data_IF_310044445284
#
_entry.id   IF_310044445284
#
_cell.length_a   1.000
_cell.length_b   1.000
_cell.length_c   1.000
_cell.angle_alpha   90.00
_cell.angle_beta   90.00
_cell.angle_gamma   90.00
#
_symmetry.space_group_name_H-M   'P 1'
#
loop_
_entity.id
_entity.type
_entity.pdbx_description
1 polymer ?
#
# COMPACT_ATOMS: atom_id res chain seq x y z
N UNK A 1 3.93 -1.97 7.49
CA UNK A 1 2.84 -1.78 8.31
C UNK A 1 2.59 -0.40 9.47
N UNK A 2 2.41 -0.30 10.43
CA UNK A 2 2.90 0.07 11.75
C UNK A 2 3.90 1.72 11.67
N UNK A 3 4.44 1.85 10.81
CA UNK A 3 5.37 3.07 10.25
C UNK A 3 4.80 3.54 9.13
N UNK A 4 4.47 2.65 7.91
CA UNK A 4 3.75 3.28 6.82
C UNK A 4 2.51 3.69 7.28
N UNK A 5 1.54 2.83 8.04
CA UNK A 5 -0.07 3.38 8.64
C UNK A 5 0.21 4.53 9.00
N UNK A 6 1.56 5.05 9.46
CA UNK A 6 1.60 6.39 10.10
C UNK A 6 1.55 7.56 9.07
N UNK A 7 2.97 7.17 8.41
CA UNK A 7 3.30 7.87 7.40
C UNK A 7 2.40 8.72 6.55
N UNK A 8 1.11 7.27 6.31
CA UNK A 8 0.15 7.86 5.20
C UNK A 8 -0.44 7.86 5.52
N UNK A 9 -1.51 7.72 6.63
CA UNK A 9 -2.06 9.15 7.73
C UNK A 9 -1.62 10.31 7.42
N UNK A 10 -0.24 10.51 7.60
CA UNK A 10 0.23 11.72 7.89
C UNK A 10 -0.09 12.33 6.03
N UNK A 11 0.14 11.51 5.00
CA UNK A 11 0.32 12.25 3.71
C UNK A 11 -1.82 12.36 2.87
N UNK A 12 -2.03 10.75 3.59
CA UNK A 12 -3.46 11.42 3.58
C UNK A 12 -4.22 12.74 4.37
N UNK A 13 -3.79 13.02 5.50
CA UNK A 13 -4.21 14.11 6.50
C UNK A 13 -3.82 15.83 5.40
N UNK A 14 -2.99 15.09 4.37
CA UNK A 14 -2.37 16.23 4.51
C UNK A 14 -2.77 16.45 3.01
N UNK A 15 -3.78 15.80 2.52
CA UNK A 15 -4.39 15.78 0.51
C UNK A 15 -5.77 16.04 1.12
N UNK A 16 -6.07 15.97 2.54
CA UNK A 16 -7.72 15.82 2.60
C UNK A 16 -7.89 17.25 3.08
N UNK A 17 -7.33 18.24 3.30
CA UNK A 17 -7.12 19.57 3.68
C UNK A 17 -8.40 19.97 4.97
N UNK A 18 -8.76 19.11 5.47
CA UNK A 18 -9.82 18.79 6.63
C UNK A 18 -9.07 18.01 7.75
N UNK A 19 -9.77 18.79 9.08
CA UNK A 19 -9.03 18.37 10.39
C UNK A 19 -9.48 17.50 10.92
N UNK A 20 -9.68 16.55 9.87
CA UNK A 20 -10.87 15.04 10.72
C UNK A 20 -9.33 13.97 11.07
N UNK A 21 -8.59 14.26 12.22
CA UNK A 21 -7.75 13.66 12.64
C UNK A 21 -8.18 12.07 12.95
N UNK A 22 -7.62 11.17 11.72
CA UNK A 22 -7.74 9.98 12.00
C UNK A 22 -6.82 9.14 13.21
N UNK A 23 -7.71 8.92 13.89
CA UNK A 23 -6.86 7.78 15.61
C UNK A 23 -5.95 6.76 14.94
N UNK A 24 -4.69 6.99 15.46
CA UNK A 24 -4.09 5.83 15.08
C UNK A 24 -4.02 4.90 15.36
N UNK A 25 -3.95 5.04 16.78
CA UNK A 25 -4.11 3.36 17.69
C UNK A 25 -5.67 2.68 16.96
N UNK A 26 -6.55 3.59 16.75
CA UNK A 26 -7.84 2.92 16.32
C UNK A 26 -7.61 1.98 15.01
N UNK A 27 -6.71 2.68 13.97
CA UNK A 27 -6.28 1.98 12.53
C UNK A 27 -5.13 1.33 13.01
N UNK A 28 -4.46 0.94 14.41
CA UNK A 28 -3.55 0.04 14.14
C UNK A 28 -4.54 -1.10 14.96
N UNK A 29 -5.17 -1.06 15.61
CA UNK A 29 -5.95 -2.15 15.95
C UNK A 29 -6.85 -3.40 14.86
N UNK A 30 -7.21 -2.08 13.94
CA UNK A 30 -8.06 -2.25 13.04
C UNK A 30 -7.52 -2.97 11.77
N UNK A 31 -6.24 -2.93 11.68
CA UNK A 31 -4.88 -3.89 10.96
C UNK A 31 -4.74 -5.31 11.59
N UNK A 32 -4.22 -4.75 12.94
CA UNK A 32 -4.06 -6.00 13.71
C UNK A 32 -5.03 -7.29 13.51
N UNK A 33 -5.80 -6.83 13.62
CA UNK A 33 -7.15 -7.64 13.52
C UNK A 33 -7.88 -8.29 12.14
N UNK A 34 -7.20 -7.18 11.42
CA UNK A 34 -7.42 -7.59 9.88
C UNK A 34 -6.51 -8.47 9.66
N UNK A 35 -5.26 -8.39 10.11
CA UNK A 35 -4.10 -9.47 9.78
C UNK A 35 -4.34 -10.58 10.20
N UNK A 36 -5.05 -11.09 11.57
CA UNK A 36 -5.27 -12.06 12.22
C UNK A 36 -6.43 -13.11 11.53
N UNK A 37 -7.40 -12.10 11.06
CA UNK A 37 -8.51 -12.84 10.70
C UNK A 37 -8.40 -12.97 8.92
N UNK A 38 -7.49 -12.39 8.09
CA UNK A 38 -6.55 -13.07 7.03
C UNK A 38 -5.64 -14.07 6.79
N UNK A 39 -4.29 -13.93 8.30
CA UNK A 39 -3.68 -15.50 8.72
C UNK A 39 -4.83 -16.61 8.41
N UNK A 40 -5.79 -16.56 9.34
CA UNK A 40 -6.87 -17.57 9.61
C UNK A 40 -7.34 -18.46 8.37
N UNK A 41 -7.94 -17.40 7.55
CA UNK A 41 -8.44 -17.92 6.50
C UNK A 41 -7.33 -18.45 5.10
N UNK A 42 -5.95 -18.79 5.25
CA UNK A 42 -4.50 -18.35 4.37
C UNK A 42 -4.10 -17.51 3.68
N UNK A 43 -4.94 -16.22 4.17
CA UNK A 43 -4.79 -15.27 3.23
C UNK A 43 -3.08 -14.41 3.72
N UNK A 44 -2.57 -13.59 2.32
CA UNK A 44 -1.74 -12.64 2.74
C UNK A 44 -1.72 -11.62 3.80
N UNK A 45 -1.24 -10.99 4.17
CA UNK A 45 -0.83 -9.97 5.33
C UNK A 45 -1.51 -8.57 4.61
N UNK A 46 -2.64 -7.98 4.93
CA UNK A 46 -2.48 -6.83 4.63
C UNK A 46 -2.19 -5.73 5.34
N UNK A 47 -1.62 -4.79 4.48
CA UNK A 47 -1.54 -3.60 4.51
C UNK A 47 -2.35 -2.52 4.55
N UNK A 48 -1.80 -1.27 5.54
CA UNK A 48 -2.74 -0.04 5.07
C UNK A 48 -2.77 0.05 3.68
N UNK A 49 -3.89 0.00 2.82
CA UNK A 49 -4.30 -0.02 1.97
C UNK A 49 -4.11 1.20 1.19
N UNK A 50 -3.01 2.33 1.61
CA UNK A 50 -2.89 3.38 1.22
C UNK A 50 -2.54 4.08 0.16
N UNK A 51 -2.40 3.06 -1.10
CA UNK A 51 -2.22 3.19 -2.67
C UNK A 51 -4.03 2.88 -3.12
N UNK A 52 -4.66 2.37 -2.12
CA UNK A 52 -6.24 1.82 -2.78
C UNK A 52 -7.37 3.46 -2.04
N UNK A 53 -6.48 3.86 -0.89
CA UNK A 53 -7.54 4.89 -0.31
C UNK A 53 -6.91 6.34 -1.19
N UNK A 54 -5.54 6.25 -1.63
CA UNK A 54 -5.12 7.77 -2.61
C UNK A 54 -5.85 7.72 -4.04
N UNK A 55 -6.16 6.13 -4.49
CA UNK A 55 -7.38 6.23 -5.60
C UNK A 55 -8.33 6.52 -5.32
N UNK A 56 -8.98 5.87 -4.10
CA UNK A 56 -10.37 6.25 -3.65
C UNK A 56 -11.03 7.91 -3.36
N UNK A 57 -9.71 8.28 -3.02
CA UNK A 57 -9.51 9.75 -2.56
C UNK A 57 -10.09 10.85 -3.73
N UNK A 58 -9.00 10.31 -4.93
CA UNK A 58 -9.05 10.85 -6.34
C UNK A 58 -9.69 11.16 -6.82
N UNK A 59 -10.79 9.15 -6.96
CA UNK A 59 -11.98 8.85 -7.73
C UNK A 59 -13.43 9.70 -6.71
N UNK A 60 -13.16 10.62 -5.62
CA UNK A 60 -14.09 11.59 -5.14
C UNK A 60 -14.25 10.06 -3.87
N UNK A 61 -14.31 9.50 -3.30
CA UNK A 61 -14.95 8.44 -2.29
C UNK A 61 -14.36 9.09 -0.91
N UNK A 62 -15.33 9.60 -0.14
CA UNK A 62 -15.39 10.19 1.41
C UNK A 62 -16.22 9.17 2.21
N UNK A 63 -16.74 7.68 2.23
CA UNK A 63 -17.34 7.31 3.11
C UNK A 63 -16.16 5.78 2.97
N UNK A 64 -16.60 5.39 4.23
CA UNK A 64 -15.84 3.69 4.42
C UNK A 64 -16.82 2.62 3.77
N UNK A 65 -18.02 3.44 3.36
CA UNK A 65 -18.79 2.50 2.42
C UNK A 65 -17.91 2.21 1.12
N UNK A 66 -17.39 3.03 0.55
CA UNK A 66 -16.50 2.57 -0.75
C UNK A 66 -15.83 1.10 -0.80
N UNK A 67 -15.27 1.35 0.77
CA UNK A 67 -14.64 0.36 0.76
C UNK A 67 -14.80 -1.35 0.80
N UNK A 68 -15.98 -1.10 1.37
CA UNK A 68 -16.89 -2.53 1.63
C UNK A 68 -17.70 -2.65 0.50
N UNK A 69 -17.85 -1.74 -0.20
CA UNK A 69 -18.17 -2.43 -2.12
C UNK A 69 -17.20 -3.16 -2.98
N UNK A 70 -16.17 -2.24 -2.40
CA UNK A 70 -15.04 -2.73 -3.22
C UNK A 70 -14.54 -4.15 -3.00
N UNK A 71 -14.73 -4.33 -1.65
CA UNK A 71 -14.43 -5.82 -1.16
C UNK A 71 -15.19 -7.20 -1.75
N UNK A 72 -16.34 -6.25 -1.51
CA UNK A 72 -17.22 -7.29 -1.92
C UNK A 72 -17.46 -7.71 -3.27
N UNK A 73 -17.33 -6.61 -4.62
CA UNK A 73 -17.31 -6.73 -5.18
C UNK A 73 -15.93 -7.79 -5.59
N UNK A 74 -15.01 -7.38 -5.67
CA UNK A 74 -13.69 -8.27 -5.55
C UNK A 74 -14.15 -9.56 -5.14
N UNK A 75 -14.60 -10.27 -3.73
CA UNK A 75 -15.07 -11.21 -3.92
C UNK A 75 -15.97 -11.82 -4.73
N UNK A 76 -17.19 -11.36 -5.23
CA UNK A 76 -17.80 -11.91 -6.11
C UNK A 76 -17.72 -12.02 -7.50
N UNK A 77 -16.75 -11.06 -8.16
CA UNK A 77 -15.59 -11.33 -9.24
C UNK A 77 -14.47 -12.59 -8.71
N UNK A 78 -13.58 -13.03 -7.94
CA UNK A 78 -13.28 -13.95 -7.34
C UNK A 78 -14.28 -15.20 -7.41
N UNK A 79 -15.12 -15.15 -6.75
CA UNK A 79 -16.22 -15.97 -7.05
C UNK A 79 -16.66 -17.11 -8.68
N UNK A 80 -16.47 -16.07 -9.38
CA UNK A 80 -17.33 -16.29 -10.44
C UNK A 80 -15.91 -16.68 -11.74
N UNK A 81 -15.16 -15.33 -11.29
CA UNK A 81 -14.07 -15.43 -12.49
C UNK A 81 -12.97 -16.33 -12.00
N UNK A 82 -12.82 -17.39 -11.01
CA UNK A 82 -11.74 -17.48 -10.45
C UNK A 82 -11.68 -18.86 -11.54
N UNK A 83 -12.14 -20.16 -12.30
CA UNK A 83 -11.85 -20.58 -13.33
C UNK A 83 -11.08 -19.49 -14.33
N UNK A 84 -10.98 -18.24 -14.60
CA UNK A 84 -11.20 -17.74 -15.83
C UNK A 84 -9.52 -16.89 -15.52
N UNK A 85 -8.96 -17.11 -14.04
CA UNK A 85 -8.06 -16.71 -13.49
C UNK A 85 -6.51 -17.67 -13.69
N UNK A 86 -6.76 -19.00 -13.98
CA UNK A 86 -6.08 -19.98 -14.49
C UNK A 86 -5.71 -20.12 -15.65
N UNK A 87 -6.14 -19.03 -16.98
CA UNK A 87 -5.84 -18.84 -17.83
C UNK A 87 -4.83 -17.88 -18.15
N UNK A 88 -4.72 -16.69 -16.78
CA UNK A 88 -3.96 -15.87 -16.70
C UNK A 88 -2.13 -16.15 -17.07
N UNK A 89 -1.62 -15.80 -17.66
CA UNK A 89 -0.73 -15.94 -18.33
C UNK A 89 0.90 -15.52 -17.32
N UNK A 90 1.38 -16.43 -16.99
CA UNK A 90 2.26 -15.26 -15.92
C UNK A 90 3.37 -14.75 -16.33
N UNK A 91 3.87 -14.20 -17.62
CA UNK A 91 4.59 -13.40 -17.96
C UNK A 91 3.71 -12.37 -17.70
N UNK A 92 2.35 -11.80 -18.08
CA UNK A 92 1.43 -10.73 -18.02
C UNK A 92 1.48 -10.11 -16.28
N UNK A 93 1.38 -11.08 -15.50
CA UNK A 93 1.64 -10.75 -14.17
C UNK A 93 2.87 -10.30 -13.81
N UNK A 94 4.31 -10.78 -14.10
CA UNK A 94 5.68 -10.86 -14.34
C UNK A 94 5.18 -9.23 -14.58
N UNK A 95 5.11 -8.68 -16.02
CA UNK A 95 4.94 -7.43 -16.82
C UNK A 95 4.48 -6.04 -15.84
N UNK A 96 3.62 -7.04 -14.88
CA UNK A 96 2.71 -6.14 -14.02
C UNK A 96 3.47 -5.40 -12.81
N UNK A 97 4.15 -6.83 -12.37
CA UNK A 97 5.15 -6.39 -11.37
C UNK A 97 6.10 -6.03 -11.33
N UNK A 98 7.49 -5.72 -12.56
CA UNK A 98 7.93 -5.19 -13.15
C UNK A 98 7.70 -3.60 -13.14
N UNK A 99 6.33 -3.26 -13.10
CA UNK A 99 6.01 -1.92 -13.76
C UNK A 99 5.57 -1.49 -12.50
N UNK A 100 4.99 -2.09 -11.17
CA UNK A 100 4.96 -1.15 -10.49
C UNK A 100 6.17 -1.54 -9.41
N UNK A 101 7.41 -2.55 -9.55
CA UNK A 101 8.19 -2.16 -8.57
C UNK A 101 9.08 -1.02 -9.53
N UNK A 102 8.91 -0.72 -10.99
CA UNK A 102 9.50 0.55 -11.15
C UNK A 102 8.44 2.09 -10.65
N UNK A 103 7.73 1.78 -10.49
CA UNK A 103 6.94 3.25 -10.31
C UNK A 103 7.05 3.43 -8.37
N UNK A 104 7.58 1.89 -8.09
CA UNK A 104 7.63 2.52 -6.24
C UNK A 104 8.72 2.80 -5.97
N UNK A 105 10.02 2.70 -7.01
CA UNK A 105 11.29 3.01 -6.84
C UNK A 105 11.11 4.47 -6.97
N UNK A 106 11.34 5.16 -6.04
CA UNK A 106 11.21 6.86 -5.78
C UNK A 106 12.56 7.30 -6.40
N UNK A 107 13.01 7.03 -7.51
CA UNK A 107 13.70 8.28 -8.95
C UNK A 107 14.32 9.46 -8.27
N UNK A 108 13.01 9.97 -7.99
CA UNK A 108 13.24 11.40 -7.77
C UNK A 108 14.27 11.33 -6.36
N UNK A 109 13.69 10.55 -4.92
CA UNK A 109 14.89 11.16 -4.28
C UNK A 109 16.51 10.43 -4.32
N UNK A 110 16.69 9.12 -5.81
CA UNK A 110 17.96 9.06 -5.46
C UNK A 110 18.62 10.40 -6.41
N UNK A 111 17.77 11.12 -7.28
CA UNK A 111 18.37 12.29 -8.20
C UNK A 111 18.64 13.94 -6.66
N UNK A 112 17.45 13.98 -5.85
CA UNK A 112 17.80 14.82 -4.91
C UNK A 112 18.97 14.29 -3.79
N UNK A 113 19.55 12.83 -3.89
CA UNK A 113 20.54 12.62 -2.59
C UNK A 113 21.88 13.36 -2.90
N UNK A 114 21.99 14.09 -3.77
CA UNK A 114 23.34 15.14 -4.12
C UNK A 114 23.23 16.44 -3.19
N UNK A 115 21.77 16.52 -2.58
CA UNK A 115 21.37 18.04 -1.82
C UNK A 115 21.50 17.58 -0.93
N UNK A 116 21.32 16.34 -0.18
CA UNK A 116 21.30 16.24 1.16
C UNK A 116 22.36 16.28 2.00
N UNK A 117 22.34 16.70 3.37
CA UNK A 117 23.29 16.40 4.51
C UNK A 117 24.30 14.52 3.89
N UNK A 118 25.14 14.69 3.90
CA UNK A 118 25.90 13.44 4.18
C UNK A 118 26.01 12.63 5.10
N UNK A 119 25.47 12.31 6.26
CA UNK A 119 25.20 11.44 7.32
C UNK A 119 23.32 10.60 6.57
N UNK A 120 22.25 11.46 6.02
CA UNK A 120 21.49 11.22 5.71
C UNK A 120 21.21 10.37 4.23
N UNK A 121 22.29 10.76 3.60
CA UNK A 121 21.98 10.24 2.16
C UNK A 121 23.20 8.43 2.81
N UNK A 122 24.38 8.82 3.68
CA UNK A 122 24.84 7.44 3.64
C UNK A 122 23.56 6.40 4.81
N UNK A 123 23.17 6.83 5.18
CA UNK A 123 21.94 6.08 6.18
C UNK A 123 20.82 5.41 5.17
N UNK A 124 20.21 6.17 4.44
CA UNK A 124 19.82 5.99 3.34
C UNK A 124 20.60 4.50 2.10
N UNK A 125 21.60 4.72 1.81
CA UNK A 125 22.63 3.89 1.44
C UNK A 125 22.39 2.71 1.80
N UNK A 126 23.16 3.29 3.04
CA UNK A 126 23.20 1.32 3.81
C UNK A 126 21.83 1.34 4.27
N UNK A 127 20.79 1.31 4.45
CA UNK A 127 19.08 0.92 4.96
C UNK A 127 19.07 0.37 3.04
N UNK A 128 19.11 0.56 2.17
CA UNK A 128 19.07 0.62 0.99
C UNK A 128 19.54 -0.88 0.52
N UNK A 129 20.84 -0.77 0.29
CA UNK A 129 21.81 -2.04 0.29
C UNK A 129 21.63 -2.99 0.91
N UNK A 130 21.33 -2.96 2.30
CA UNK A 130 20.82 -3.89 3.76
C UNK A 130 19.46 -4.24 2.83
N UNK A 131 18.84 -3.45 2.28
CA UNK A 131 17.37 -4.45 2.11
C UNK A 131 17.31 -5.28 0.95
N UNK A 132 18.44 -4.53 0.05
CA UNK A 132 18.54 -5.50 -1.38
C UNK A 132 19.55 -6.38 -1.02
N UNK A 133 20.44 -6.66 -0.28
CA UNK A 133 21.46 -7.74 0.05
C UNK A 133 20.48 -9.21 0.70
N UNK A 134 19.81 -8.70 1.73
CA UNK A 134 19.03 -9.80 1.94
C UNK A 134 18.09 -10.03 1.86
#
# INVERSE_FOLDING_TARGET
AAVESLLCARVSDTMMGSGDKHNPNTELIAQGLANLASASVGGLPATGALARTAANIRAGGQTPVAGMVHAATILAVMSVAAPLAENVPLPTLSAILVIVALNMGEWQNFKALRSWPEKDAQLFLLAFFLTVLQ
#
